data_IF_706161643852
#
_entry.id   IF_706161643852
#
_cell.length_a   1.000
_cell.length_b   1.000
_cell.length_c   1.000
_cell.angle_alpha   90.00
_cell.angle_beta   90.00
_cell.angle_gamma   90.00
#
_symmetry.space_group_name_H-M   'P 1'
#
loop_
_entity.id
_entity.type
_entity.pdbx_description
1 polymer ?
#
# COMPACT_ATOMS: atom_id res chain seq x y z
N UNK A 1 3.61 -8.16 -7.13
CA UNK A 1 4.12 -7.64 -6.78
C UNK A 1 4.18 -7.28 -5.16
N UNK A 2 2.73 -7.89 -4.82
CA UNK A 2 2.64 -8.27 -3.24
C UNK A 2 3.30 -8.92 -2.57
N UNK A 3 4.03 -9.54 -3.03
CA UNK A 3 5.12 -10.34 -2.53
C UNK A 3 6.33 -10.06 -2.14
N UNK A 4 6.95 -9.66 -3.23
CA UNK A 4 8.05 -8.54 -2.92
C UNK A 4 7.96 -7.47 -2.48
N UNK A 5 6.98 -6.42 -2.33
CA UNK A 5 7.00 -5.38 -1.40
C UNK A 5 6.85 -6.58 0.29
N UNK A 6 6.23 -7.16 0.42
CA UNK A 6 5.77 -8.05 1.19
C UNK A 6 7.35 -8.64 1.98
N UNK A 7 8.63 -8.91 1.26
CA UNK A 7 10.17 -9.02 1.27
C UNK A 7 10.54 -7.92 1.76
N UNK A 8 10.71 -6.80 0.96
CA UNK A 8 11.43 -6.21 1.02
C UNK A 8 11.20 -4.54 1.63
N UNK A 9 10.11 -4.21 1.48
CA UNK A 9 9.46 -3.11 2.56
C UNK A 9 8.94 -2.74 4.07
N UNK A 10 9.51 -2.10 4.64
CA UNK A 10 9.00 -2.19 6.13
C UNK A 10 7.72 -1.66 6.07
N UNK A 11 6.98 -1.19 5.92
CA UNK A 11 5.48 -0.50 5.37
C UNK A 11 5.31 -0.48 4.13
N UNK A 12 3.85 -0.69 3.90
CA UNK A 12 3.20 -1.61 2.60
C UNK A 12 1.77 -0.37 2.90
N UNK A 13 1.74 0.27 2.12
CA UNK A 13 0.57 1.29 1.48
C UNK A 13 -0.10 0.98 0.10
N UNK A 14 -1.10 0.06 0.10
CA UNK A 14 -1.92 -0.42 -1.03
C UNK A 14 -2.97 1.06 -1.17
N UNK A 15 -2.75 1.45 -2.54
CA UNK A 15 -3.48 2.38 -3.13
C UNK A 15 -4.29 1.93 -4.83
N UNK A 16 -5.13 3.12 -4.74
CA UNK A 16 -5.68 3.21 -6.38
C UNK A 16 -4.58 3.22 -7.62
N UNK A 17 -4.46 2.25 -8.20
CA UNK A 17 -3.80 3.06 -9.38
C UNK A 17 -4.81 2.90 -10.86
N UNK A 18 -5.53 3.72 -11.46
CA UNK A 18 -6.71 4.01 -12.17
C UNK A 18 -7.32 2.62 -12.13
N UNK A 19 -8.33 2.44 -11.48
CA UNK A 19 -9.37 1.30 -11.51
C UNK A 19 -10.56 2.20 -12.67
N UNK A 20 -10.03 1.38 -13.74
CA UNK A 20 -10.94 1.63 -14.84
C UNK A 20 -12.27 1.19 -14.47
N UNK A 21 -12.80 0.05 -14.89
CA UNK A 21 -14.01 -0.93 -14.59
C UNK A 21 -13.78 -1.66 -13.33
N UNK A 22 -12.82 -1.88 -12.99
CA UNK A 22 -12.42 -3.26 -11.44
C UNK A 22 -13.04 -2.15 -10.26
N UNK A 23 -13.37 -3.11 -9.41
CA UNK A 23 -14.21 -2.91 -8.42
C UNK A 23 -13.38 -2.81 -7.54
N UNK A 24 -12.71 -1.42 -6.88
CA UNK A 24 -11.94 -0.80 -5.64
C UNK A 24 -11.90 -2.16 -4.55
N UNK A 25 -12.95 -2.85 -3.91
CA UNK A 25 -12.84 -3.47 -3.05
C UNK A 25 -12.57 -5.32 -3.21
N UNK A 26 -12.16 -5.67 -4.47
CA UNK A 26 -11.78 -6.65 -5.05
C UNK A 26 -10.98 -6.91 -4.90
N UNK A 27 -9.88 -6.07 -5.69
CA UNK A 27 -8.70 -5.45 -5.86
C UNK A 27 -7.92 -5.57 -4.29
N UNK A 28 -8.74 -5.37 -3.31
CA UNK A 28 -7.73 -4.70 -1.31
C UNK A 28 -8.20 -5.94 -0.93
N UNK A 29 -9.44 -6.82 -1.40
CA UNK A 29 -9.65 -8.63 -1.01
C UNK A 29 -8.71 -9.24 -1.47
N UNK A 30 -8.35 -8.82 -2.99
CA UNK A 30 -7.24 -9.95 -3.87
C UNK A 30 -6.05 -9.50 -2.79
N UNK A 31 -5.79 -8.45 -2.63
CA UNK A 31 -4.42 -8.24 -2.21
C UNK A 31 -3.97 -8.55 -0.72
N UNK A 32 -5.22 -8.18 0.04
CA UNK A 32 -5.42 -8.57 2.07
C UNK A 32 -5.33 -10.04 2.27
N UNK A 33 -5.64 -11.25 0.85
CA UNK A 33 -5.34 -12.62 1.16
C UNK A 33 -4.49 -12.58 0.99
N UNK A 34 -3.90 -12.03 0.27
CA UNK A 34 -2.11 -12.47 0.16
C UNK A 34 -1.28 -11.92 1.27
N UNK A 35 -1.68 -11.15 2.08
CA UNK A 35 -0.90 -10.75 2.95
C UNK A 35 -0.78 -10.76 4.52
N UNK A 36 0.05 -12.53 4.70
CA UNK A 36 -0.93 -12.91 6.19
C UNK A 36 0.38 -12.24 7.12
N UNK A 37 1.53 -11.54 7.45
CA UNK A 37 2.71 -11.52 7.80
C UNK A 37 2.59 -9.68 8.51
N UNK A 38 1.57 -9.34 8.06
CA UNK A 38 1.42 -7.98 8.27
C UNK A 38 0.44 -7.59 9.07
N UNK A 39 0.40 -6.45 9.76
CA UNK A 39 -1.12 -5.67 10.66
C UNK A 39 -1.44 -4.48 10.19
N UNK A 40 -3.01 -4.82 10.04
CA UNK A 40 -3.50 -3.57 9.72
C UNK A 40 -3.02 -2.03 10.24
N UNK A 41 -3.13 -1.22 10.16
CA UNK A 41 -2.60 0.42 10.37
C UNK A 41 -1.39 0.44 11.48
N UNK A 42 -0.50 -0.78 11.45
CA UNK A 42 1.11 -0.66 11.74
C UNK A 42 1.97 -0.43 10.38
N UNK A 43 1.96 -1.88 9.76
CA UNK A 43 2.75 -1.86 8.68
C UNK A 43 2.44 -2.54 7.32
N UNK A 44 0.92 -2.04 7.59
CA UNK A 44 -0.24 -2.37 6.16
C UNK A 44 -0.98 -1.15 6.64
N UNK A 45 -1.05 0.01 5.43
CA UNK A 45 -2.12 0.36 5.26
C UNK A 45 -2.68 0.51 3.84
N UNK A 46 -4.12 0.23 4.05
CA UNK A 46 -4.81 0.47 2.72
C UNK A 46 -5.58 1.88 2.23
N UNK A 47 -5.48 2.48 1.60
CA UNK A 47 -5.62 3.76 0.93
C UNK A 47 -6.19 4.37 -0.67
N UNK A 48 -7.74 3.77 -1.09
CA UNK A 48 -7.60 3.91 -2.11
C UNK A 48 -7.58 4.86 -3.08
N UNK A 49 -7.78 6.30 -1.96
CA UNK A 49 -7.25 7.65 -2.84
C UNK A 49 -5.96 7.93 -2.80
N UNK A 50 -5.42 8.08 -3.55
CA UNK A 50 -3.83 8.26 -4.41
C UNK A 50 -3.20 9.22 -2.97
N UNK A 51 -3.93 10.09 -3.11
CA UNK A 51 -3.62 11.15 -2.95
C UNK A 51 -3.28 11.71 -1.35
N UNK A 52 -4.18 11.05 -0.64
CA UNK A 52 -4.12 10.04 0.91
C UNK A 52 -3.03 9.54 1.34
N UNK A 53 -2.93 8.16 0.51
CA UNK A 53 -1.85 7.60 0.60
C UNK A 53 -0.74 8.06 0.43
N UNK A 54 -0.09 8.73 -0.38
CA UNK A 54 0.95 9.52 -0.46
C UNK A 54 1.37 10.90 0.48
N UNK A 55 0.29 11.40 1.06
CA UNK A 55 0.08 11.76 2.45
C UNK A 55 0.54 11.25 3.91
N UNK A 56 0.08 9.98 3.69
CA UNK A 56 0.12 8.88 4.79
C UNK A 56 1.47 8.92 4.95
N UNK A 57 1.70 8.35 3.61
CA UNK A 57 3.44 7.61 3.49
C UNK A 57 4.38 8.72 4.12
N UNK A 58 4.25 10.39 3.57
CA UNK A 58 4.99 11.04 3.81
C UNK A 58 4.82 11.70 5.45
N UNK A 59 3.42 11.62 6.06
CA UNK A 59 3.50 11.75 7.83
C UNK A 59 4.01 11.00 8.41
N UNK A 60 4.19 9.69 7.98
CA UNK A 60 4.74 8.34 8.85
C UNK A 60 6.49 8.23 8.18
N UNK A 61 6.53 8.86 7.48
CA UNK A 61 8.45 8.62 6.88
C UNK A 61 9.26 9.47 8.41
N UNK A 62 10.14 9.00 8.69
CA UNK A 62 11.42 9.68 9.26
C UNK A 62 12.76 10.19 8.36
N UNK A 63 13.04 11.45 8.59
CA UNK A 63 14.15 11.42 8.13
C UNK A 63 15.76 10.04 7.78
N UNK A 64 16.16 9.97 6.85
CA UNK A 64 16.28 8.77 6.75
C UNK A 64 16.00 7.26 6.33
N UNK A 65 14.51 7.44 5.48
CA UNK A 65 13.49 6.68 5.26
C UNK A 65 13.73 7.12 4.25
N UNK A 66 13.22 5.72 3.32
CA UNK A 66 13.11 5.78 1.77
C UNK A 66 11.37 5.52 1.38
N UNK A 67 11.19 6.49 0.65
CA UNK A 67 9.61 6.33 0.56
C UNK A 67 9.47 6.18 -1.74
N UNK A 68 9.13 4.90 -1.68
CA UNK A 68 8.94 4.40 -3.24
C UNK A 68 7.39 4.20 -3.43
N UNK A 69 7.29 5.42 -4.47
CA UNK A 69 5.83 4.85 -4.89
C UNK A 69 6.06 4.15 -6.80
N UNK A 70 5.35 2.98 -6.82
CA UNK A 70 5.37 1.81 -7.93
C UNK A 70 3.91 1.87 -8.42
N UNK A 71 3.69 1.75 -9.97
CA UNK A 71 2.34 1.19 -10.27
C UNK A 71 2.68 2.41 -11.73
N UNK A 72 3.02 3.51 -11.49
CA UNK A 72 2.93 4.93 -12.82
C UNK A 72 4.52 5.54 -13.45
#
# INVERSE_FOLDING_TARGET
MGDIVNQYADIMIITDDDPDTENRLSIIQQVQSKITNRTLGKDLFIIPERTLAIQCATNIAQPGDILIFAGK
#
